data_IF_932192482843
#
_entry.id   IF_932192482843
#
_cell.length_a   1.000
_cell.length_b   1.000
_cell.length_c   1.000
_cell.angle_alpha   90.00
_cell.angle_beta   90.00
_cell.angle_gamma   90.00
#
_symmetry.space_group_name_H-M   'P 1'
#
loop_
_entity.id
_entity.type
_entity.pdbx_description
1 polymer ?
#
# COMPACT_ATOMS: atom_id res chain seq x y z
N UNK A 1 8.58 46.43 9.82
CA UNK A 1 7.07 46.46 9.87
C UNK A 1 6.94 44.86 9.36
N UNK A 2 6.49 44.13 10.99
CA UNK A 2 6.31 42.62 10.34
C UNK A 2 5.47 41.90 9.73
N UNK A 3 5.67 41.23 8.93
CA UNK A 3 4.28 39.91 8.83
C UNK A 3 5.13 38.99 9.40
N UNK A 4 4.50 38.16 10.50
CA UNK A 4 5.19 36.74 10.87
C UNK A 4 3.54 36.55 9.87
N UNK A 5 4.03 35.09 9.09
CA UNK A 5 3.03 34.49 8.90
C UNK A 5 2.60 33.70 9.54
N UNK A 6 1.60 34.49 10.45
CA UNK A 6 -0.04 34.11 10.62
C UNK A 6 -1.26 33.09 9.77
N UNK A 7 -0.50 32.35 8.51
CA UNK A 7 -1.27 31.56 8.10
C UNK A 7 -0.77 30.06 7.77
N UNK A 8 -0.33 29.34 8.72
CA UNK A 8 0.28 28.04 8.86
C UNK A 8 -0.78 27.31 9.78
N UNK A 9 -1.57 28.04 10.80
CA UNK A 9 -2.04 27.57 11.54
C UNK A 9 -3.95 27.59 11.42
N UNK A 10 -4.56 27.36 10.13
CA UNK A 10 -5.67 26.94 10.11
C UNK A 10 -5.89 25.53 10.64
N UNK A 11 -5.17 25.06 11.30
CA UNK A 11 -5.37 23.57 11.84
C UNK A 11 -7.15 23.18 11.87
N UNK A 12 -7.30 22.60 11.27
CA UNK A 12 -8.93 22.27 11.28
C UNK A 12 -8.64 21.06 11.83
N UNK A 13 -9.25 20.35 13.07
CA UNK A 13 -9.53 19.18 13.79
C UNK A 13 -9.90 18.38 13.39
N UNK A 14 -11.56 19.13 12.76
CA UNK A 14 -12.18 17.96 12.18
C UNK A 14 -11.75 17.42 10.61
N UNK A 15 -10.95 18.25 10.02
CA UNK A 15 -10.14 17.53 8.80
C UNK A 15 -9.48 16.42 9.17
N UNK A 16 -8.43 16.50 10.24
CA UNK A 16 -7.47 15.46 10.75
C UNK A 16 -8.27 14.51 11.11
N UNK A 17 -9.97 14.46 11.90
CA UNK A 17 -10.29 13.30 12.38
C UNK A 17 -10.53 12.72 11.30
N UNK A 18 -11.39 13.28 10.18
CA UNK A 18 -11.87 12.90 8.49
C UNK A 18 -10.29 12.10 8.00
N UNK A 19 -9.35 12.42 8.10
CA UNK A 19 -7.83 11.83 7.72
C UNK A 19 -7.77 10.57 8.44
N UNK A 20 -7.41 10.62 9.73
CA UNK A 20 -7.89 9.58 10.70
C UNK A 20 -8.52 8.37 10.32
N UNK A 21 -10.26 9.08 9.93
CA UNK A 21 -10.84 7.89 9.92
C UNK A 21 -11.36 7.55 8.18
N UNK A 22 -10.59 8.09 7.75
CA UNK A 22 -10.52 7.48 6.32
C UNK A 22 -9.17 6.53 6.19
N UNK A 23 -8.02 6.52 6.80
CA UNK A 23 -7.28 5.79 7.08
C UNK A 23 -7.70 4.30 8.07
N UNK A 24 -8.67 4.40 8.71
CA UNK A 24 -9.12 3.71 9.50
C UNK A 24 -10.20 2.79 8.58
N UNK A 25 -10.80 3.18 7.72
CA UNK A 25 -12.27 2.68 6.90
C UNK A 25 -11.32 1.76 5.70
N UNK A 26 -9.72 2.29 5.38
CA UNK A 26 -9.34 2.02 4.09
C UNK A 26 -8.10 0.92 5.11
N UNK A 27 -8.22 1.02 6.18
CA UNK A 27 -7.73 -0.58 6.94
C UNK A 27 -8.78 -1.52 6.92
N UNK A 28 -10.13 -1.30 7.42
CA UNK A 28 -11.00 -2.08 7.85
C UNK A 28 -11.55 -2.90 6.04
N UNK A 29 -11.59 -2.08 5.38
CA UNK A 29 -11.53 -2.38 3.73
C UNK A 29 -10.46 -3.39 3.49
N UNK A 30 -8.98 -3.32 3.44
CA UNK A 30 -7.85 -4.24 2.96
C UNK A 30 -7.98 -5.42 4.10
N UNK A 31 -8.49 -5.55 5.55
CA UNK A 31 -8.67 -6.70 6.43
C UNK A 31 -9.88 -7.41 5.46
N UNK A 32 -11.43 -6.79 5.16
CA UNK A 32 -12.03 -7.70 4.25
C UNK A 32 -12.08 -7.97 3.22
N UNK A 33 -11.21 -7.51 2.49
CA UNK A 33 -10.64 -8.04 1.25
C UNK A 33 -10.16 -9.19 1.49
N UNK A 34 -8.77 -8.65 2.45
CA UNK A 34 -8.27 -10.22 2.38
C UNK A 34 -8.83 -11.27 3.19
N UNK A 35 -9.61 -11.10 4.08
CA UNK A 35 -10.35 -12.22 4.68
C UNK A 35 -11.08 -13.05 3.33
N UNK A 36 -11.92 -12.16 2.64
CA UNK A 36 -12.98 -12.90 1.36
C UNK A 36 -11.69 -13.71 0.49
N UNK A 37 -10.93 -13.18 0.03
CA UNK A 37 -9.57 -13.82 -0.97
C UNK A 37 -9.22 -15.01 0.23
N UNK A 38 -8.90 -14.95 1.28
CA UNK A 38 -8.24 -16.55 2.27
C UNK A 38 -9.49 -17.78 2.08
N UNK A 39 -10.63 -16.56 2.23
CA UNK A 39 -11.89 -17.78 2.66
C UNK A 39 -12.44 -18.64 1.18
N UNK A 40 -11.88 -17.67 0.23
CA UNK A 40 -12.09 -17.83 -1.25
C UNK A 40 -11.20 -19.74 -1.33
N UNK A 41 -10.13 -19.62 -0.45
CA UNK A 41 -9.10 -20.66 -1.34
C UNK A 41 -8.22 -20.34 -2.19
N UNK A 42 -8.02 -19.09 -2.39
CA UNK A 42 -7.05 -18.57 -3.61
C UNK A 42 -5.59 -19.52 -3.09
N UNK A 43 -4.81 -19.38 -4.08
CA UNK A 43 -2.92 -19.79 -4.12
C UNK A 43 -2.60 -18.21 -3.31
N UNK A 44 -1.35 -18.58 -3.14
CA UNK A 44 -0.74 -17.46 -2.59
C UNK A 44 -0.28 -16.27 -3.89
N UNK A 45 -0.45 -16.70 -5.12
CA UNK A 45 -0.43 -16.38 -6.44
C UNK A 45 -1.28 -14.90 -6.40
N UNK A 46 -2.78 -15.95 -6.13
CA UNK A 46 -4.10 -15.45 -6.23
C UNK A 46 -4.45 -14.11 -5.38
N UNK A 47 -3.79 -14.42 -4.34
CA UNK A 47 -3.58 -13.49 -3.09
C UNK A 47 -2.97 -12.19 -3.45
N UNK A 48 -1.84 -12.41 -3.94
CA UNK A 48 -0.42 -11.01 -4.38
C UNK A 48 -1.13 -10.63 -5.73
N UNK A 49 -2.14 -11.12 -6.83
CA UNK A 49 -2.13 -10.94 -7.99
C UNK A 49 -3.46 -10.34 -7.56
N UNK A 50 -4.40 -10.34 -6.49
CA UNK A 50 -5.51 -9.44 -6.59
C UNK A 50 -4.59 -7.73 -6.07
N UNK A 51 -3.98 -7.73 -4.94
CA UNK A 51 -3.25 -6.97 -4.51
C UNK A 51 -2.98 -6.09 -5.64
N UNK A 52 -2.21 -6.44 -6.77
CA UNK A 52 -1.83 -5.99 -7.74
C UNK A 52 -3.16 -5.07 -8.59
N UNK A 53 -4.23 -6.33 -9.12
CA UNK A 53 -5.29 -5.92 -9.78
C UNK A 53 -6.07 -4.73 -9.20
N UNK A 54 -5.89 -5.01 -7.67
CA UNK A 54 -6.22 -3.76 -6.53
C UNK A 54 -5.83 -2.27 -7.26
N UNK A 55 -4.82 -2.44 -6.96
CA UNK A 55 -3.82 -1.29 -7.30
C UNK A 55 -4.16 -0.30 -8.74
N UNK A 56 -4.40 -1.62 -9.91
CA UNK A 56 -4.75 -1.15 -11.48
C UNK A 56 -5.96 -0.47 -11.36
N UNK A 57 -7.14 -1.30 -10.66
CA UNK A 57 -8.19 -0.65 -10.87
C UNK A 57 -8.60 0.69 -10.42
N UNK A 58 -8.07 0.96 -8.73
CA UNK A 58 -7.95 2.12 -8.21
C UNK A 58 -7.42 3.04 -9.32
N UNK A 59 -6.20 2.68 -10.15
CA UNK A 59 -5.43 3.74 -11.00
C UNK A 59 -6.48 4.14 -12.18
N UNK A 60 -7.25 3.55 -12.66
CA UNK A 60 -8.20 3.29 -13.55
C UNK A 60 -9.39 4.44 -13.05
N UNK A 61 -10.07 3.88 -11.60
CA UNK A 61 -11.02 5.10 -11.26
C UNK A 61 -10.48 6.55 -10.90
N UNK A 62 -9.04 6.75 -11.26
CA UNK A 62 -8.26 7.99 -11.06
C UNK A 62 -7.66 8.24 -9.10
N UNK A 63 -7.80 6.88 -8.53
CA UNK A 63 -7.30 7.07 -7.33
C UNK A 63 -5.79 6.59 -7.27
N UNK A 64 -4.60 7.15 -8.18
CA UNK A 64 -3.39 6.52 -8.62
C UNK A 64 -2.84 6.60 -7.39
N UNK A 65 -2.85 7.40 -6.09
CA UNK A 65 -2.34 7.16 -5.01
C UNK A 65 -2.93 6.44 -4.04
N UNK A 66 -2.38 5.80 -3.10
CA UNK A 66 -2.53 5.06 -2.01
C UNK A 66 -3.07 5.81 -0.88
N UNK A 67 -3.69 5.29 0.09
CA UNK A 67 -3.74 6.33 1.20
C UNK A 67 -2.77 6.43 1.85
N UNK A 68 -1.68 5.55 2.49
CA UNK A 68 -0.36 5.47 3.12
C UNK A 68 -0.17 6.30 2.07
N UNK A 69 0.56 6.48 0.85
CA UNK A 69 1.09 7.39 -0.07
C UNK A 69 0.51 8.82 -0.21
N UNK A 70 -0.36 9.07 0.05
CA UNK A 70 -1.24 10.32 0.09
C UNK A 70 -0.48 11.13 1.31
N UNK A 71 -0.18 10.78 2.24
CA UNK A 71 0.44 11.79 3.85
C UNK A 71 1.88 11.43 4.02
N UNK A 72 1.97 10.59 3.40
CA UNK A 72 3.92 9.91 3.95
C UNK A 72 4.70 11.46 3.40
N UNK A 73 4.58 12.52 2.52
CA UNK A 73 5.49 13.75 2.71
C UNK A 73 5.46 14.46 3.60
N UNK A 74 3.88 14.18 4.26
CA UNK A 74 3.65 15.24 5.24
C UNK A 74 4.20 14.73 6.92
N UNK A 75 4.39 13.61 6.79
CA UNK A 75 4.52 12.63 7.86
C UNK A 75 4.74 13.57 9.00
N UNK A 76 5.90 13.86 9.41
CA UNK A 76 6.62 14.56 10.13
C UNK A 76 5.32 15.42 10.78
N UNK A 77 4.68 16.53 10.38
CA UNK A 77 3.67 17.66 10.68
C UNK A 77 2.70 17.20 10.84
N UNK A 78 1.50 15.75 10.76
CA UNK A 78 0.89 15.45 11.25
C UNK A 78 0.59 15.28 12.02
N UNK A 79 -0.94 14.63 12.30
CA UNK A 79 -0.98 14.53 14.04
C UNK A 79 -0.91 13.42 14.22
N UNK A 80 -0.36 13.33 15.42
CA UNK A 80 -0.30 11.95 16.03
C UNK A 80 -1.22 10.62 15.53
N UNK A 81 -2.46 11.08 15.91
CA UNK A 81 -3.78 10.41 15.33
C UNK A 81 -3.73 10.03 13.90
N UNK A 82 -3.11 11.23 13.22
CA UNK A 82 -3.21 10.54 11.80
C UNK A 82 -1.89 9.70 11.36
N UNK A 83 -0.67 10.14 11.95
CA UNK A 83 0.64 8.94 12.26
C UNK A 83 0.82 7.52 12.78
N UNK A 84 -0.20 7.12 13.74
CA UNK A 84 -0.80 6.43 14.07
C UNK A 84 -1.47 5.55 13.04
N UNK A 85 -2.68 6.12 12.38
CA UNK A 85 -3.68 5.47 11.94
C UNK A 85 -2.61 4.76 10.71
N UNK A 86 -2.04 5.43 9.92
CA UNK A 86 -0.83 5.73 8.73
C UNK A 86 0.10 4.71 9.09
N UNK A 87 0.85 4.51 10.36
CA UNK A 87 2.24 3.34 10.65
C UNK A 87 0.60 2.17 10.78
N UNK A 88 -0.12 1.98 11.69
CA UNK A 88 -1.07 0.50 11.55
C UNK A 88 -1.39 0.11 10.13
N UNK A 89 -1.87 1.37 9.31
CA UNK A 89 -2.20 0.63 7.60
C UNK A 89 -0.70 -0.38 7.28
N UNK A 90 0.17 0.22 7.17
CA UNK A 90 1.89 0.06 6.70
C UNK A 90 1.74 -1.65 7.45
N UNK A 91 1.80 -1.13 8.74
CA UNK A 91 2.07 -2.87 9.33
C UNK A 91 1.08 -4.02 8.74
N UNK A 92 -0.25 -3.44 8.74
CA UNK A 92 -1.32 -4.61 8.14
C UNK A 92 -1.03 -5.07 6.90
N UNK A 93 -0.44 -4.11 5.88
CA UNK A 93 -0.21 -4.73 4.74
C UNK A 93 0.95 -5.18 4.62
N UNK A 94 2.36 -4.77 5.55
CA UNK A 94 3.35 -5.77 5.40
C UNK A 94 3.39 -6.69 6.13
N UNK A 95 2.34 -7.36 7.18
CA UNK A 95 2.10 -8.15 7.92
C UNK A 95 1.55 -9.36 6.65
N UNK A 96 0.25 -9.17 6.47
CA UNK A 96 -0.34 -10.14 5.27
C UNK A 96 0.38 -10.33 4.00
N UNK A 97 1.30 -9.47 2.90
CA UNK A 97 2.21 -9.33 2.06
C UNK A 97 3.23 -10.58 2.71
N UNK A 98 3.63 -10.50 3.99
CA UNK A 98 4.58 -11.78 4.68
C UNK A 98 3.83 -12.59 3.96
N UNK A 99 2.77 -12.82 4.83
CA UNK A 99 2.03 -14.18 4.86
C UNK A 99 2.00 -14.50 3.78
N UNK A 100 1.30 -13.93 2.92
CA UNK A 100 1.44 -14.45 1.59
C UNK A 100 2.67 -14.79 0.92
N UNK A 101 3.09 -14.14 0.55
CA UNK A 101 5.00 -14.65 0.59
C UNK A 101 5.35 -16.06 0.90
N UNK A 102 5.19 -16.11 2.41
CA UNK A 102 5.92 -17.32 2.89
C UNK A 102 5.08 -18.27 2.55
N UNK A 103 3.43 -18.21 2.47
CA UNK A 103 2.78 -19.20 1.88
C UNK A 103 3.68 -19.81 0.45
N UNK A 104 3.30 -18.92 -0.27
CA UNK A 104 3.83 -19.12 -1.74
C UNK A 104 5.68 -19.43 -2.00
N UNK A 105 6.18 -19.82 -0.97
CA UNK A 105 7.46 -19.88 -0.65
C UNK A 105 7.27 -21.82 -0.48
N UNK A 106 6.28 -21.92 0.46
CA UNK A 106 6.08 -23.42 1.07
C UNK A 106 5.45 -24.19 -0.05
N UNK A 107 4.59 -23.49 -0.92
CA UNK A 107 3.54 -23.96 -2.02
C UNK A 107 4.79 -24.27 -3.22
N UNK A 108 6.10 -23.42 -3.27
CA UNK A 108 6.53 -23.43 -4.56
C UNK A 108 6.62 -22.66 -5.76
N UNK A 109 5.52 -21.75 -5.31
CA UNK A 109 4.63 -20.57 -6.25
C UNK A 109 5.70 -19.37 -6.23
N UNK A 110 6.49 -19.12 -5.68
CA UNK A 110 7.53 -18.23 -5.40
C UNK A 110 8.85 -18.85 -5.62
N UNK A 111 9.71 -17.84 -5.96
CA UNK A 111 11.23 -18.45 -5.27
C UNK A 111 12.23 -17.33 -5.37
N UNK A 112 12.81 -16.89 -3.96
CA UNK A 112 13.51 -15.91 -3.68
C UNK A 112 14.93 -16.32 -2.69
N UNK A 113 15.63 -15.88 -2.11
CA UNK A 113 16.67 -16.19 -1.21
C UNK A 113 16.33 -15.56 0.00
N UNK A 114 16.11 -14.07 0.07
CA UNK A 114 16.33 -12.98 1.09
C UNK A 114 15.08 -13.30 1.93
N UNK A 115 14.65 -12.79 3.15
CA UNK A 115 14.01 -12.72 4.16
C UNK A 115 12.75 -12.60 3.81
N UNK A 116 11.83 -13.45 4.02
CA UNK A 116 10.28 -13.14 4.01
C UNK A 116 10.33 -11.71 3.69
N UNK A 117 10.27 -11.20 5.18
CA UNK A 117 10.15 -9.65 5.51
C UNK A 117 10.66 -8.72 5.24
N UNK A 118 11.52 -9.04 4.26
CA UNK A 118 12.75 -7.56 3.51
C UNK A 118 12.19 -8.18 1.75
N UNK A 119 11.40 -9.15 1.73
CA UNK A 119 10.65 -9.21 0.38
C UNK A 119 9.47 -8.48 0.33
N UNK A 120 8.55 -8.47 1.29
CA UNK A 120 7.26 -7.82 1.72
C UNK A 120 8.05 -6.31 1.49
N UNK A 121 8.60 -6.01 2.46
CA UNK A 121 8.83 -4.42 2.19
C UNK A 121 9.33 -3.98 1.11
N UNK A 122 9.99 -4.57 0.00
CA UNK A 122 10.55 -4.55 -1.00
C UNK A 122 9.12 -4.38 -2.44
N UNK A 123 8.27 -5.40 -1.93
CA UNK A 123 6.99 -5.11 -2.56
C UNK A 123 5.88 -4.38 -2.40
N UNK A 124 6.54 -4.08 -0.82
CA UNK A 124 5.07 -2.83 -0.76
C UNK A 124 5.65 -1.26 -1.15
N UNK A 125 7.25 -1.29 -0.80
CA UNK A 125 8.16 0.09 -1.15
C UNK A 125 7.83 -0.06 -2.90
N UNK A 126 8.12 -0.50 -3.77
CA UNK A 126 8.14 -0.88 -5.36
C UNK A 126 6.63 -0.36 -5.88
N UNK A 127 6.00 -1.10 -5.39
CA UNK A 127 4.65 -0.78 -5.56
C UNK A 127 4.09 0.70 -4.93
N UNK A 128 4.48 1.17 -3.86
CA UNK A 128 4.00 2.06 -3.25
C UNK A 128 4.58 3.42 -4.14
N UNK A 129 5.58 3.28 -4.84
CA UNK A 129 6.60 4.25 -5.74
C UNK A 129 5.55 4.27 -7.24
N UNK A 130 5.66 2.86 -7.63
CA UNK A 130 5.20 3.04 -8.96
C UNK A 130 3.62 3.40 -8.71
N UNK A 131 3.45 3.61 -7.79
CA UNK A 131 1.74 4.47 -7.80
C UNK A 131 2.11 6.19 -7.68
N UNK A 132 2.53 6.34 -7.44
CA UNK A 132 3.11 7.58 -7.34
C UNK A 132 3.59 8.02 -8.70
N UNK A 133 5.04 7.43 -8.96
CA UNK A 133 4.86 7.77 -10.50
C UNK A 133 4.00 7.83 -11.61
N UNK A 134 2.99 6.46 -11.41
CA UNK A 134 2.26 6.60 -12.18
C UNK A 134 1.00 7.63 -12.35
N UNK A 135 1.28 8.25 -11.52
CA UNK A 135 -0.21 9.64 -11.52
C UNK A 135 0.35 10.70 -12.41
N UNK A 136 1.78 10.20 -12.34
CA UNK A 136 2.84 11.67 -13.56
C UNK A 136 2.84 10.99 -14.80
N UNK A 137 3.40 9.57 -15.22
CA UNK A 137 3.89 8.94 -16.40
C UNK A 137 2.90 8.04 -16.77
N UNK A 138 1.64 7.74 -15.72
CA UNK A 138 0.47 6.90 -16.47
C UNK A 138 0.59 5.33 -15.98
N UNK A 139 -0.60 5.21 -16.73
CA UNK A 139 -0.77 3.59 -16.14
C UNK A 139 0.49 2.35 -16.60
N UNK A 140 0.76 2.69 -17.61
CA UNK A 140 2.28 1.66 -18.18
C UNK A 140 2.96 1.77 -17.02
N UNK A 141 3.70 2.75 -16.15
CA UNK A 141 4.78 2.96 -15.14
C UNK A 141 4.24 2.13 -14.31
N UNK A 142 2.85 1.39 -14.13
CA UNK A 142 2.88 1.01 -12.69
C UNK A 142 2.49 -0.83 -13.30
N UNK A 143 2.08 -0.97 -14.66
CA UNK A 143 1.71 -2.30 -14.91
C UNK A 143 3.48 -2.69 -15.09
N UNK A 144 4.16 -1.94 -15.65
CA UNK A 144 5.50 -2.44 -15.95
C UNK A 144 6.62 -2.97 -14.22
N UNK A 145 5.96 -1.70 -13.46
CA UNK A 145 6.65 -2.36 -12.23
C UNK A 145 5.96 -3.57 -11.24
N UNK A 146 4.56 -3.67 -11.83
CA UNK A 146 3.67 -4.87 -11.48
C UNK A 146 4.84 -6.50 -11.63
N UNK A 147 4.89 -6.04 -13.13
CA UNK A 147 5.57 -7.32 -13.97
C UNK A 147 7.06 -7.27 -13.52
N UNK A 148 7.74 -6.36 -13.62
CA UNK A 148 9.24 -6.45 -12.70
C UNK A 148 9.25 -7.18 -11.15
N UNK A 149 8.18 -6.74 -10.58
CA UNK A 149 7.91 -6.94 -9.21
C UNK A 149 7.78 -8.68 -8.95
N UNK A 150 6.45 -9.07 -9.74
CA UNK A 150 6.60 -10.40 -10.10
C UNK A 150 7.69 -11.59 -10.74
N UNK A 151 8.81 -10.69 -11.53
CA UNK A 151 9.96 -11.51 -12.29
C UNK A 151 10.60 -11.56 -10.73
N UNK A 152 11.40 -10.48 -9.78
CA UNK A 152 11.65 -10.75 -8.89
C UNK A 152 11.13 -11.39 -7.79
N UNK A 153 9.86 -11.59 -7.23
CA UNK A 153 9.62 -13.01 -6.64
C UNK A 153 9.52 -14.35 -6.97
N UNK A 154 10.62 -14.49 -8.16
CA UNK A 154 10.62 -15.63 -9.15
C UNK A 154 9.11 -16.39 -9.08
N UNK A 155 8.25 -15.99 -9.74
CA UNK A 155 6.66 -15.89 -9.60
C UNK A 155 6.46 -17.39 -10.77
N UNK A 156 6.18 -18.21 -10.34
CA UNK A 156 6.27 -19.39 -11.40
C UNK A 156 4.84 -19.82 -11.81
N UNK A 157 4.48 -19.97 -12.63
CA UNK A 157 3.30 -20.09 -13.12
C UNK A 157 2.47 -21.67 -12.93
#
# INVERSE_FOLDING_TARGET
MGIKNAAIHNYYPKKEDLVAALLEDSRKKLAENIAQIVESGGSAREQLQYYFDYALKEFDEGKSICPPGSVILDFKELPEKVKKQNLLLLDDILTWISGVLKAGLQQGEFSFSDSVEARAELVVEALMGARQLSSIKGRKTLVRSISLIKSDLGWKD
#
